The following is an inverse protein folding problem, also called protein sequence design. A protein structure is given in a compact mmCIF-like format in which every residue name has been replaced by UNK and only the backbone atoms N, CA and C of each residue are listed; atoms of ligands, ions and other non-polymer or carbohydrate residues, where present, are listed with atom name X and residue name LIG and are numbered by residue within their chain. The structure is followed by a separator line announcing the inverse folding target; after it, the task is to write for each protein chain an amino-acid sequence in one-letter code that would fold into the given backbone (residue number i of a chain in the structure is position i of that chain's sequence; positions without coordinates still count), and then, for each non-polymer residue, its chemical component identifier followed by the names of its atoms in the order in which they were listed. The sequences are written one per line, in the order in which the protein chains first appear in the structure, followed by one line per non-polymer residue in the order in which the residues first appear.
data_IF_003398309408
#
_entry.id   IF_003398309408
#
_cell.length_a   1.000
_cell.length_b   1.000
_cell.length_c   1.000
_cell.angle_alpha   90.00
_cell.angle_beta   90.00
_cell.angle_gamma   90.00
#
_symmetry.space_group_name_H-M   'P 1'
#
loop_
_entity.id
_entity.type
_entity.pdbx_description
1 polymer ?
#
# COMPACT_ATOMS: atom_id res chain seq x y z
N UNK A 1 -1.48 -38.71 27.71
CA UNK A 1 -1.39 -37.85 26.70
C UNK A 1 -2.13 -37.60 25.89
N UNK A 2 -3.74 -37.60 25.38
CA UNK A 2 -4.72 -37.19 24.59
C UNK A 2 -4.68 -35.60 24.92
N UNK A 3 -4.67 -35.20 26.62
CA UNK A 3 -4.80 -34.27 26.92
C UNK A 3 -3.92 -33.23 27.08
N UNK A 4 -2.61 -33.66 26.52
CA UNK A 4 -1.42 -33.12 26.47
C UNK A 4 -1.28 -32.65 25.46
N UNK A 5 -1.65 -32.99 24.11
CA UNK A 5 -1.60 -33.12 22.75
C UNK A 5 -2.62 -31.53 22.40
N UNK A 6 -4.17 -31.58 23.04
CA UNK A 6 -4.98 -30.61 22.90
C UNK A 6 -4.52 -29.35 23.87
N UNK A 7 -3.35 -29.21 24.54
CA UNK A 7 -3.14 -28.67 25.39
C UNK A 7 -2.07 -27.93 24.84
N UNK A 8 -0.79 -28.40 23.56
CA UNK A 8 0.08 -27.90 22.97
C UNK A 8 -0.74 -27.26 21.80
N UNK A 9 -1.96 -27.47 21.28
CA UNK A 9 -2.55 -26.92 20.26
C UNK A 9 -3.19 -25.76 20.24
N UNK A 10 -3.78 -25.50 21.67
CA UNK A 10 -4.35 -24.07 21.71
C UNK A 10 -3.15 -23.36 22.63
N UNK A 11 -2.14 -23.55 22.83
CA UNK A 11 -0.91 -22.87 22.99
C UNK A 11 -0.57 -21.95 21.49
N UNK A 12 -0.50 -23.02 20.66
CA UNK A 12 0.28 -22.81 19.29
C UNK A 12 -0.44 -21.63 18.67
N UNK A 13 -2.08 -21.86 18.93
CA UNK A 13 -3.14 -20.67 17.77
C UNK A 13 -3.29 -19.94 18.65
N UNK A 14 -2.68 -19.63 20.14
CA UNK A 14 -2.47 -18.12 20.57
C UNK A 14 -1.24 -17.61 20.42
N UNK A 15 -0.46 -18.07 19.57
CA UNK A 15 0.92 -17.62 19.11
C UNK A 15 0.48 -16.42 17.55
N UNK A 16 -0.61 -17.31 16.77
CA UNK A 16 -1.19 -16.57 15.85
C UNK A 16 -2.20 -15.68 16.02
N UNK A 17 -2.56 -15.37 17.07
CA UNK A 17 -4.09 -13.96 17.48
C UNK A 17 -2.78 -12.58 17.93
N UNK A 18 -1.28 -12.64 17.83
CA UNK A 18 -0.57 -11.54 18.55
C UNK A 18 0.60 -11.14 17.00
N UNK A 19 -0.52 -11.41 15.79
CA UNK A 19 0.27 -10.99 14.42
C UNK A 19 -0.57 -9.32 14.44
N UNK A 20 0.55 -8.51 15.69
CA UNK A 20 0.45 -7.17 15.12
C UNK A 20 -0.16 -6.90 14.08
N UNK A 21 -1.69 -6.36 14.04
CA UNK A 21 -2.21 -5.19 13.40
C UNK A 21 -1.38 -4.19 12.71
N UNK A 22 -0.67 -4.04 11.60
CA UNK A 22 -0.16 -2.80 11.26
C UNK A 22 -0.81 -1.66 11.26
N UNK A 23 -0.50 -0.50 12.33
CA UNK A 23 -1.37 0.51 13.03
C UNK A 23 -1.53 1.29 11.78
N UNK A 24 -1.37 1.28 10.72
CA UNK A 24 -1.86 2.49 9.62
C UNK A 24 -2.74 2.90 9.90
N UNK A 25 -4.05 2.74 10.73
CA UNK A 25 -5.36 2.92 10.87
C UNK A 25 -5.39 4.56 10.07
N UNK A 26 -5.21 5.38 10.93
CA UNK A 26 -5.39 6.59 11.12
C UNK A 26 -4.92 7.84 9.18
N UNK A 27 -3.51 6.95 9.12
CA UNK A 27 -3.07 7.53 8.09
C UNK A 27 -4.00 6.79 6.36
N UNK A 28 -4.14 5.64 6.79
CA UNK A 28 -4.40 4.63 5.47
C UNK A 28 -6.12 5.36 5.34
N UNK A 29 -6.70 5.42 6.26
CA UNK A 29 -8.35 6.25 6.29
C UNK A 29 -8.62 7.54 5.48
N UNK A 30 -7.46 8.52 6.26
CA UNK A 30 -7.05 9.73 5.77
C UNK A 30 -6.87 9.64 4.29
N UNK A 31 -5.68 8.14 3.70
CA UNK A 31 -5.71 8.62 2.19
C UNK A 31 -6.99 7.90 1.48
N UNK A 32 -7.81 6.74 2.63
CA UNK A 32 -9.18 6.15 1.46
C UNK A 32 -10.37 7.28 1.43
N UNK A 33 -10.52 8.44 2.56
CA UNK A 33 -11.21 9.31 2.81
C UNK A 33 -11.06 10.66 1.66
N UNK A 34 -9.55 10.72 1.50
CA UNK A 34 -9.06 11.21 0.20
C UNK A 34 -9.31 11.16 -0.81
N UNK A 35 -9.57 9.29 -0.95
CA UNK A 35 -10.09 8.99 -2.11
C UNK A 35 -8.90 8.57 -3.49
N UNK A 36 -7.44 8.94 -3.30
CA UNK A 36 -6.58 8.98 -3.72
C UNK A 36 -5.07 8.83 -3.34
N UNK A 37 -4.41 8.13 -3.63
CA UNK A 37 -2.84 8.24 -2.75
C UNK A 37 -2.46 9.57 -3.74
N UNK A 38 -1.86 10.58 -2.98
CA UNK A 38 -0.81 12.02 -3.15
C UNK A 38 0.58 10.99 -3.44
N UNK A 39 0.96 11.50 -4.72
CA UNK A 39 2.42 10.37 -5.11
C UNK A 39 3.56 11.25 -5.32
N UNK A 40 4.22 11.76 -4.45
CA UNK A 40 5.40 12.73 -4.69
C UNK A 40 6.70 12.00 -5.23
N UNK A 41 6.70 12.58 -6.73
CA UNK A 41 7.67 12.44 -7.24
C UNK A 41 8.61 13.59 -8.09
N UNK A 42 9.52 13.51 -8.59
CA UNK A 42 10.50 14.37 -9.78
C UNK A 42 10.23 14.43 -10.91
N UNK A 43 10.48 15.56 -11.39
CA UNK A 43 10.23 15.52 -12.88
C UNK A 43 11.82 15.50 -13.45
N UNK A 44 11.77 14.99 -14.51
CA UNK A 44 13.23 15.03 -15.48
C UNK A 44 13.96 13.76 -15.53
N UNK A 45 13.80 12.75 -14.93
CA UNK A 45 14.41 11.25 -15.49
C UNK A 45 13.54 10.83 -16.30
N UNK A 46 13.94 10.42 -17.29
CA UNK A 46 13.38 9.23 -18.44
C UNK A 46 13.62 7.65 -17.79
N UNK A 47 12.42 7.40 -17.50
CA UNK A 47 12.38 5.47 -17.25
C UNK A 47 12.07 5.83 -15.58
N UNK A 48 12.29 7.06 -14.63
CA UNK A 48 11.79 6.90 -13.60
C UNK A 48 10.51 7.81 -13.48
N UNK A 49 10.59 8.93 -13.43
CA UNK A 49 9.83 9.98 -13.53
C UNK A 49 9.70 10.93 -14.11
N UNK A 50 9.24 11.42 -15.39
CA UNK A 50 8.85 11.82 -16.42
C UNK A 50 7.54 12.65 -16.97
N UNK A 51 7.51 13.94 -17.03
CA UNK A 51 6.04 14.12 -17.71
C UNK A 51 6.30 14.71 -18.97
N UNK A 52 5.24 13.84 -19.75
CA UNK A 52 5.54 13.98 -21.36
C UNK A 52 5.04 15.74 -22.17
N UNK A 53 4.71 16.19 -22.79
CA UNK A 53 4.21 17.09 -23.27
C UNK A 53 2.95 17.37 -22.81
N UNK A 54 2.04 16.15 -22.66
CA UNK A 54 0.60 15.98 -21.90
C UNK A 54 0.51 16.94 -20.83
N UNK A 55 1.60 17.41 -20.00
CA UNK A 55 1.31 16.54 -18.62
C UNK A 55 1.43 15.34 -17.68
N UNK A 56 1.43 14.48 -18.58
CA UNK A 56 1.32 12.81 -18.13
C UNK A 56 2.61 12.19 -17.64
N UNK A 57 2.76 11.77 -16.53
CA UNK A 57 3.78 11.45 -15.92
C UNK A 57 3.78 9.94 -16.18
N UNK A 58 5.22 9.54 -16.33
CA UNK A 58 5.69 8.19 -16.57
C UNK A 58 7.21 7.38 -16.06
N UNK A 59 6.86 6.22 -16.21
CA UNK A 59 8.35 5.53 -15.78
C UNK A 59 7.88 5.00 -13.78
N UNK A 60 9.39 4.28 -13.46
CA UNK A 60 8.73 3.09 -12.33
C UNK A 60 8.56 3.91 -11.07
N UNK A 61 8.99 4.83 -10.95
CA UNK A 61 8.27 5.83 -9.66
C UNK A 61 6.56 6.27 -10.16
N UNK A 62 6.35 6.18 -10.92
CA UNK A 62 5.06 6.45 -11.36
C UNK A 62 4.25 5.08 -11.09
N UNK A 63 4.82 3.98 -11.64
CA UNK A 63 4.56 2.79 -11.39
C UNK A 63 4.04 1.95 -10.52
N UNK A 64 4.94 2.21 -9.50
CA UNK A 64 4.79 2.26 -8.13
C UNK A 64 3.87 3.11 -7.17
N UNK A 65 3.45 4.04 -7.49
CA UNK A 65 2.36 4.70 -7.19
C UNK A 65 0.47 4.32 -7.98
N UNK A 66 1.17 4.28 -9.00
CA UNK A 66 -0.07 2.77 -9.35
C UNK A 66 -0.34 1.73 -8.73
N UNK A 67 0.54 0.99 -8.55
CA UNK A 67 0.55 -0.39 -7.46
C UNK A 67 0.57 -0.17 -6.44
N UNK A 68 0.73 0.91 -5.64
CA UNK A 68 -0.02 1.20 -4.35
C UNK A 68 -1.49 1.89 -4.24
N UNK A 69 -1.82 2.55 -5.29
CA UNK A 69 -3.63 2.98 -5.47
C UNK A 69 -4.14 1.47 -6.01
N UNK A 70 -3.54 0.50 -6.33
CA UNK A 70 -4.45 -0.44 -6.88
C UNK A 70 -4.60 -0.97 -5.59
N UNK A 71 -3.64 -1.52 -4.42
CA UNK A 71 -3.36 -2.08 -3.63
C UNK A 71 -4.62 -1.82 -2.61
N UNK A 72 -4.37 -0.28 -2.67
CA UNK A 72 -5.64 0.57 -1.72
C UNK A 72 -6.82 0.42 -1.99
N UNK A 73 -6.99 0.79 -3.11
CA UNK A 73 -8.47 0.93 -3.86
C UNK A 73 -9.04 0.23 -4.32
N UNK A 74 -8.54 -0.86 -5.41
CA UNK A 74 -8.46 -1.59 -6.45
C UNK A 74 -8.26 -0.96 -7.59
N UNK A 75 -8.24 0.06 -8.04
CA UNK A 75 -8.07 1.19 -8.97
C UNK A 75 -6.24 2.29 -9.21
N UNK A 76 -5.90 1.79 -9.68
CA UNK A 76 -4.77 2.14 -10.53
C UNK A 76 -4.53 3.50 -10.49
N UNK A 77 -5.62 3.95 -11.28
CA UNK A 77 -6.11 5.94 -11.51
C UNK A 77 -6.26 6.23 -10.52
N UNK A 78 -6.12 5.91 -9.14
CA UNK A 78 -6.30 6.74 -7.27
C UNK A 78 -5.11 7.31 -7.49
N UNK A 79 -4.51 8.29 -8.38
CA UNK A 79 -3.08 8.87 -7.87
C UNK A 79 -3.15 9.79 -8.34
N UNK A 80 -2.57 11.05 -7.38
CA UNK A 80 -2.41 12.88 -8.06
C UNK A 80 -1.27 12.25 -7.69
N UNK A 81 -0.35 13.30 -8.97
CA UNK A 81 1.24 13.26 -8.95
C UNK A 81 1.18 15.00 -8.85
N UNK A 82 1.55 15.70 -7.96
CA UNK A 82 1.29 17.02 -7.72
C UNK A 82 2.45 17.85 -8.58
N UNK A 83 1.95 18.96 -9.47
CA UNK A 83 3.25 19.47 -9.97
C UNK A 83 3.87 20.45 -8.84
#
# INVERSE_FOLDING_TARGET
MKKMMLSTLIAAASLFAVTQQAHAGTTLDAIKKKGFIQCGISDGLPGFSYADASGKFTGIDVDVCRAAAAAVFGDASKVNTPR
#
